data_IF_886311868657
#
_entry.id   IF_886311868657
#
_cell.length_a   1.000
_cell.length_b   1.000
_cell.length_c   1.000
_cell.angle_alpha   90.00
_cell.angle_beta   90.00
_cell.angle_gamma   90.00
#
_symmetry.space_group_name_H-M   'P 1'
#
loop_
_entity.id
_entity.type
_entity.pdbx_description
1 polymer ?
#
# COMPACT_ATOMS: atom_id res chain seq x y z
N UNK A 1 27.22 3.44 3.95
CA UNK A 1 26.43 2.47 3.81
C UNK A 1 25.29 3.96 3.52
N UNK A 2 25.20 4.55 3.68
CA UNK A 2 23.94 5.69 3.63
C UNK A 2 23.42 5.46 2.06
N UNK A 3 24.08 5.42 1.09
CA UNK A 3 24.03 5.49 -0.46
C UNK A 3 23.15 4.65 -0.64
N UNK A 4 23.04 3.02 -0.25
CA UNK A 4 22.34 1.93 -0.51
C UNK A 4 20.77 1.98 -0.26
N UNK A 5 20.44 2.61 0.44
CA UNK A 5 18.74 2.72 0.97
C UNK A 5 18.37 3.94 -0.21
N UNK A 6 18.77 5.06 -0.24
CA UNK A 6 17.98 6.01 -1.12
C UNK A 6 17.78 5.57 -2.07
N UNK A 7 17.88 4.31 -2.83
CA UNK A 7 17.64 3.92 -4.23
C UNK A 7 16.98 2.63 -4.13
N UNK A 8 16.68 2.26 -3.09
CA UNK A 8 15.86 0.83 -2.73
C UNK A 8 14.29 0.99 -3.22
N UNK A 9 13.65 2.02 -2.57
CA UNK A 9 12.48 2.53 -2.78
C UNK A 9 12.17 3.48 -4.36
N UNK A 10 12.80 4.03 -4.85
CA UNK A 10 12.71 4.37 -6.10
C UNK A 10 12.80 3.05 -7.17
N UNK A 11 13.85 2.43 -6.68
CA UNK A 11 14.30 1.04 -7.64
C UNK A 11 12.64 0.05 -7.46
N UNK A 12 12.32 -0.04 -6.29
CA UNK A 12 10.55 -0.85 -6.54
C UNK A 12 9.81 -0.05 -7.44
N UNK A 13 9.54 1.23 -6.94
CA UNK A 13 8.60 1.93 -7.69
C UNK A 13 9.05 1.86 -8.94
N UNK A 14 9.96 1.76 -9.90
CA UNK A 14 10.49 1.99 -11.14
C UNK A 14 10.20 0.37 -11.63
N UNK A 15 10.39 -1.10 -10.83
CA UNK A 15 9.99 -2.57 -11.43
C UNK A 15 8.29 -2.27 -11.16
N UNK A 16 7.83 -1.94 -9.90
CA UNK A 16 6.66 -1.77 -10.33
C UNK A 16 5.41 -0.94 -11.44
N UNK A 17 6.28 0.09 -11.87
CA UNK A 17 6.01 0.78 -13.36
C UNK A 17 6.19 -0.04 -14.60
N UNK A 18 7.37 -0.59 -14.41
CA UNK A 18 7.88 -1.61 -15.56
C UNK A 18 6.18 -2.86 -15.22
N UNK A 19 6.33 -3.48 -14.40
CA UNK A 19 5.47 -4.24 -14.24
C UNK A 19 3.70 -4.20 -14.80
N UNK A 20 3.14 -3.01 -14.46
CA UNK A 20 2.18 -1.96 -14.54
C UNK A 20 2.15 -1.84 -16.24
N UNK A 21 3.18 -1.51 -16.79
CA UNK A 21 3.70 -1.63 -18.34
C UNK A 21 3.43 -3.30 -19.23
N UNK A 22 3.78 -4.03 -18.32
CA UNK A 22 4.21 -5.37 -19.24
C UNK A 22 2.55 -5.95 -18.70
N UNK A 23 1.97 -5.52 -17.79
CA UNK A 23 0.39 -5.99 -17.70
C UNK A 23 -0.40 -5.47 -18.52
N UNK A 24 -0.19 -3.98 -18.56
CA UNK A 24 -0.82 -3.49 -19.95
C UNK A 24 -1.19 -3.55 -21.00
N UNK A 25 0.37 -4.15 -21.10
CA UNK A 25 0.58 -4.75 -22.21
C UNK A 25 0.42 -6.45 -23.22
N UNK A 26 0.25 -6.99 -21.78
CA UNK A 26 0.58 -8.30 -22.07
C UNK A 26 -0.95 -9.37 -21.59
N UNK A 27 -2.18 -8.22 -20.95
CA UNK A 27 -2.98 -8.81 -20.40
C UNK A 27 -4.46 -7.96 -20.71
N UNK A 28 -5.76 -8.51 -20.24
CA UNK A 28 -6.67 -7.04 -20.62
C UNK A 28 -6.88 -5.87 -20.43
N UNK A 29 -7.45 -5.29 -20.83
CA UNK A 29 -7.35 -3.54 -20.78
C UNK A 29 -7.53 -3.03 -19.14
N UNK A 30 -8.77 -3.96 -18.87
CA UNK A 30 -9.23 -3.90 -16.86
C UNK A 30 -7.85 -4.29 -16.44
N UNK A 31 -7.36 -5.13 -16.40
CA UNK A 31 -5.96 -5.64 -15.40
C UNK A 31 -4.49 -4.50 -15.46
N UNK A 32 -4.73 -3.48 -16.72
CA UNK A 32 -3.57 -2.88 -16.69
C UNK A 32 -4.22 -1.48 -15.84
N UNK A 33 -5.71 -1.03 -15.74
CA UNK A 33 -6.38 -0.17 -15.15
C UNK A 33 -6.57 -0.24 -13.74
N UNK A 34 -6.62 -1.49 -13.41
CA UNK A 34 -5.97 -1.64 -11.84
C UNK A 34 -4.96 -2.05 -11.56
N UNK A 35 -4.00 -2.35 -12.08
CA UNK A 35 -2.16 -2.10 -11.52
C UNK A 35 -2.01 -0.69 -11.28
N UNK A 36 -2.46 0.29 -12.62
CA UNK A 36 -2.64 1.77 -12.11
C UNK A 36 -3.39 2.46 -11.53
N UNK A 37 -4.36 1.97 -10.90
CA UNK A 37 -4.89 2.30 -9.89
C UNK A 37 -3.92 2.08 -8.41
N UNK A 38 -4.07 1.20 -8.27
CA UNK A 38 -3.25 0.72 -7.10
C UNK A 38 -1.85 1.42 -6.77
N UNK A 39 -0.95 1.53 -8.68
CA UNK A 39 0.45 2.22 -8.24
C UNK A 39 0.03 4.00 -7.65
N UNK A 40 -1.23 4.29 -8.45
CA UNK A 40 -1.61 5.65 -7.82
C UNK A 40 -1.68 5.96 -6.41
N UNK A 41 -2.55 4.87 -5.57
CA UNK A 41 -2.62 4.71 -4.14
C UNK A 41 -1.25 4.75 -3.24
N UNK A 42 -0.30 4.39 -3.83
CA UNK A 42 0.84 4.01 -3.49
C UNK A 42 2.22 5.00 -3.26
N UNK A 43 1.73 5.78 -4.77
CA UNK A 43 2.28 7.17 -4.94
C UNK A 43 1.35 7.80 -3.83
N UNK A 44 0.42 8.13 -4.12
CA UNK A 44 -0.45 9.08 -2.73
C UNK A 44 -0.01 8.54 -1.47
N UNK A 45 -0.47 8.02 -1.14
CA UNK A 45 0.34 7.36 0.22
C UNK A 45 1.68 7.89 0.76
N UNK A 46 3.17 7.67 0.25
CA UNK A 46 4.26 7.92 -0.58
C UNK A 46 4.41 9.58 0.10
N UNK A 47 3.25 10.39 -0.88
CA UNK A 47 3.31 11.44 -1.31
C UNK A 47 2.69 12.23 0.35
N UNK A 48 1.58 11.57 0.95
CA UNK A 48 1.39 11.72 2.33
C UNK A 48 2.17 11.65 3.59
N UNK A 49 3.00 10.58 3.20
CA UNK A 49 4.25 10.31 4.23
C UNK A 49 4.66 11.29 4.10
N UNK A 50 5.24 11.65 3.32
CA UNK A 50 6.54 13.22 3.21
C UNK A 50 5.88 14.21 3.49
N UNK A 51 4.80 14.55 3.62
CA UNK A 51 3.56 15.59 4.11
C UNK A 51 4.53 17.16 3.12
N UNK A 52 4.52 16.85 2.09
CA UNK A 52 5.09 18.24 1.46
C UNK A 52 3.90 19.40 1.06
N UNK A 53 4.59 20.85 1.54
CA UNK A 53 4.01 21.93 1.51
C UNK A 53 2.77 22.17 0.57
N UNK A 54 2.85 21.49 -0.41
CA UNK A 54 1.74 22.07 -1.33
C UNK A 54 0.62 21.10 -1.72
N UNK A 55 0.86 20.09 -0.77
CA UNK A 55 -0.19 18.71 -0.52
C UNK A 55 -1.66 19.63 0.35
N UNK A 56 -1.26 20.91 0.79
CA UNK A 56 -2.34 21.32 1.42
C UNK A 56 -3.02 22.82 1.10
N UNK A 57 -2.96 22.70 -0.28
CA UNK A 57 -3.58 23.57 -1.33
C UNK A 57 -4.59 22.99 -2.05
N UNK A 58 -6.14 23.68 -1.66
CA UNK A 58 -7.24 23.37 -1.51
C UNK A 58 -7.49 22.08 -2.97
N UNK A 59 -7.02 23.10 -3.78
CA UNK A 59 -7.62 21.93 -5.32
C UNK A 59 -6.54 20.58 -5.46
N UNK A 60 -5.46 20.72 -4.45
CA UNK A 60 -4.88 19.31 -4.64
C UNK A 60 -5.24 18.53 -3.80
N UNK A 61 -5.37 19.27 -2.75
CA UNK A 61 -6.40 18.39 -1.98
C UNK A 61 -7.65 17.32 -2.56
N UNK A 62 -8.38 18.15 -2.63
CA UNK A 62 -9.64 17.77 -3.79
C UNK A 62 -9.24 16.58 -4.65
N UNK A 63 -7.87 17.02 -5.68
CA UNK A 63 -7.86 16.36 -6.24
C UNK A 63 -7.68 14.25 -5.83
N UNK A 64 -6.20 14.68 -4.85
CA UNK A 64 -5.91 14.00 -3.91
C UNK A 64 -6.97 12.81 -3.34
N UNK A 65 -8.27 13.16 -3.06
CA UNK A 65 -9.14 13.27 -2.13
C UNK A 65 -10.39 12.26 -3.30
N UNK A 66 -10.70 12.89 -4.58
CA UNK A 66 -11.37 12.27 -5.40
C UNK A 66 -10.43 10.99 -5.44
N UNK A 67 -8.97 10.85 -6.36
CA UNK A 67 -8.63 9.97 -6.77
C UNK A 67 -8.24 8.86 -5.72
N UNK A 68 -8.32 8.85 -4.69
CA UNK A 68 -8.90 8.13 -3.16
C UNK A 68 -10.02 7.35 -2.80
N UNK A 69 -10.95 8.15 -3.53
CA UNK A 69 -12.24 7.71 -3.84
C UNK A 69 -12.29 7.08 -4.91
N UNK A 70 -11.86 7.25 -5.92
CA UNK A 70 -12.30 6.68 -7.22
C UNK A 70 -10.94 5.00 -6.93
N UNK A 71 -10.12 5.21 -5.78
CA UNK A 71 -9.45 3.92 -5.89
C UNK A 71 -9.51 2.89 -4.84
N UNK A 72 -10.58 3.31 -3.40
CA UNK A 72 -11.04 2.90 -2.98
C UNK A 72 -12.33 2.20 -3.17
N UNK A 73 -13.21 2.83 -4.05
CA UNK A 73 -14.67 2.46 -4.72
C UNK A 73 -13.86 0.95 -5.96
N UNK A 74 -12.64 1.35 -6.83
CA UNK A 74 -12.17 0.07 -7.40
C UNK A 74 -11.70 -1.21 -6.41
N UNK A 75 -11.42 -0.86 -5.45
CA UNK A 75 -10.19 -2.10 -4.66
C UNK A 75 -12.20 -2.72 -4.14
N UNK A 76 -13.34 -1.97 -3.74
CA UNK A 76 -14.43 -2.57 -3.54
C UNK A 76 -15.17 -3.03 -4.29
N UNK A 77 -15.08 -2.57 -5.58
CA UNK A 77 -15.76 -3.50 -6.92
C UNK A 77 -14.90 -4.78 -6.89
N UNK A 78 -13.62 -5.06 -7.18
CA UNK A 78 -12.76 -5.61 -7.11
C UNK A 78 -13.05 -6.89 -5.81
N UNK A 79 -13.46 -6.46 -5.26
CA UNK A 79 -13.59 -7.18 -4.32
C UNK A 79 -14.99 -8.20 -4.27
N UNK A 80 -15.86 -7.19 -4.39
CA UNK A 80 -16.78 -8.32 -5.03
C UNK A 80 -17.17 -8.71 -6.19
N UNK A 81 -16.36 -8.62 -6.70
CA UNK A 81 -16.36 -9.68 -8.51
C UNK A 81 -15.79 -10.47 -8.18
N UNK A 82 -14.65 -10.55 -7.40
CA UNK A 82 -13.80 -11.92 -7.36
C UNK A 82 -14.83 -12.97 -6.21
N UNK A 83 -15.43 -12.39 -5.02
CA UNK A 83 -16.62 -13.33 -5.11
C UNK A 83 -17.68 -14.16 -6.15
N UNK A 84 -18.02 -13.42 -7.05
CA UNK A 84 -18.89 -14.04 -8.20
C UNK A 84 -18.31 -14.75 -8.96
N UNK A 85 -16.26 -14.78 -9.31
CA UNK A 85 -15.44 -15.55 -10.20
C UNK A 85 -15.07 -17.18 -9.93
N UNK A 86 -15.61 -16.72 -8.09
CA UNK A 86 -14.97 -18.19 -7.41
C UNK A 86 -13.57 -18.38 -7.37
N UNK A 87 -12.45 -17.53 -7.57
CA UNK A 87 -11.20 -17.51 -8.00
C UNK A 87 -10.65 -16.93 -6.11
N UNK A 88 -10.48 -17.92 -4.94
CA UNK A 88 -10.21 -17.65 -4.05
C UNK A 88 -8.94 -17.09 -3.49
N UNK A 89 -8.30 -17.29 -4.18
CA UNK A 89 -6.71 -16.54 -4.04
C UNK A 89 -6.54 -15.37 -4.67
N UNK A 90 -7.18 -15.04 -5.52
CA UNK A 90 -7.26 -13.28 -5.79
C UNK A 90 -8.15 -12.63 -5.05
N UNK A 91 -9.45 -13.41 -4.44
CA UNK A 91 -10.04 -13.03 -3.50
C UNK A 91 -9.53 -12.94 -1.96
N UNK A 92 -8.85 -13.70 -1.89
CA UNK A 92 -8.44 -13.47 -0.60
C UNK A 92 -7.13 -12.30 -0.98
N UNK A 93 -6.10 -12.36 -1.28
CA UNK A 93 -5.21 -11.58 -1.93
C UNK A 93 -5.77 -9.77 -2.04
N UNK A 94 -7.10 -9.42 -2.84
CA UNK A 94 -7.63 -8.15 -2.62
C UNK A 94 -7.98 -7.98 -1.62
N UNK A 95 -8.70 -9.13 -0.79
CA UNK A 95 -9.27 -8.39 0.79
C UNK A 95 -8.03 -8.47 1.82
N UNK A 96 -7.39 -9.30 1.22
CA UNK A 96 -5.60 -8.54 2.37
C UNK A 96 -5.23 -7.32 1.89
N UNK A 97 -4.90 -6.88 0.99
CA UNK A 97 -4.51 -5.94 0.62
C UNK A 97 -5.58 -4.60 0.99
N UNK A 98 -6.44 -4.86 1.10
CA UNK A 98 -7.86 -4.29 1.51
C UNK A 98 -7.16 -3.91 2.88
N UNK A 99 -7.17 -4.64 3.96
CA UNK A 99 -6.77 -4.71 5.13
C UNK A 99 -5.95 -3.73 5.12
N UNK A 100 -4.66 -3.65 4.46
CA UNK A 100 -3.51 -2.69 4.28
C UNK A 100 -3.62 -1.42 4.16
N UNK A 101 -4.56 -1.65 3.52
CA UNK A 101 -4.94 0.25 3.10
C UNK A 101 -5.08 1.02 4.12
N UNK A 102 -6.59 -0.31 4.67
CA UNK A 102 -7.53 0.82 5.18
C UNK A 102 -7.18 0.77 7.06
N UNK A 103 -5.59 0.40 7.92
CA UNK A 103 -4.52 -0.06 8.22
C UNK A 103 -3.91 1.51 8.03
N UNK A 104 -3.39 1.55 6.93
CA UNK A 104 -2.76 2.54 6.62
C UNK A 104 -3.43 3.94 6.27
N UNK A 105 -4.52 3.80 5.97
CA UNK A 105 -5.23 4.75 5.91
C UNK A 105 -5.69 5.58 7.28
N UNK A 106 -5.87 4.80 8.30
CA UNK A 106 -5.75 5.26 9.49
C UNK A 106 -4.91 5.94 10.26
N UNK A 107 -3.61 5.28 9.87
CA UNK A 107 -2.40 6.01 10.30
C UNK A 107 -2.02 6.68 10.04
N UNK A 108 -2.57 7.40 8.25
CA UNK A 108 -2.16 8.58 8.13
C UNK A 108 -3.11 9.76 8.32
N UNK A 109 -4.41 9.68 8.72
CA UNK A 109 -5.48 10.17 8.97
C UNK A 109 -5.50 10.60 10.76
N UNK A 110 -5.45 9.84 11.07
CA UNK A 110 -5.92 9.61 12.56
C UNK A 110 -4.50 9.57 13.75
N UNK A 111 -3.58 10.42 13.43
CA UNK A 111 -1.98 10.01 13.82
C UNK A 111 -2.05 10.13 15.33
N UNK A 112 -2.93 10.58 15.86
CA UNK A 112 -3.11 10.50 17.41
C UNK A 112 -3.78 9.48 18.10
N UNK A 113 -4.82 8.68 17.36
CA UNK A 113 -5.67 7.52 17.62
C UNK A 113 -4.32 6.61 17.51
N UNK A 114 -3.99 6.25 15.96
CA UNK A 114 -3.12 4.84 15.54
C UNK A 114 -1.97 5.34 16.41
N UNK A 115 -1.06 6.27 17.76
CA UNK A 115 -0.34 6.23 18.65
C UNK A 115 -0.52 5.59 19.41
N UNK A 116 -1.92 5.67 19.73
CA UNK A 116 -2.01 5.17 21.01
C UNK A 116 -2.93 3.48 20.81
N UNK A 117 -3.40 2.89 19.50
CA UNK A 117 -3.19 1.91 19.43
C UNK A 117 -2.12 1.31 18.20
N UNK A 118 -1.10 1.87 18.81
CA UNK A 118 0.28 1.57 17.56
C UNK A 118 0.55 0.02 17.51
N UNK A 119 0.63 -0.90 18.99
CA UNK A 119 0.58 -2.34 18.91
C UNK A 119 -0.17 -2.83 18.26
N UNK A 120 -1.44 -2.72 18.30
CA UNK A 120 -2.68 -3.61 18.10
C UNK A 120 -2.82 -3.16 16.18
N UNK A 121 -2.30 -1.50 15.76
CA UNK A 121 -2.19 -1.84 14.02
C UNK A 121 -1.14 -2.20 13.87
N UNK A 122 0.13 -2.75 14.49
CA UNK A 122 1.53 -2.83 13.75
C UNK A 122 0.79 -4.78 14.00
N UNK A 123 0.57 -5.27 15.07
CA UNK A 123 -0.20 -6.60 15.37
C UNK A 123 -1.32 -6.79 13.87
N UNK A 124 -1.95 -6.10 13.55
CA UNK A 124 -2.71 -6.41 12.28
C UNK A 124 -1.62 -6.28 10.92
N UNK A 125 -1.12 -5.35 10.68
CA UNK A 125 -0.26 -5.47 9.93
C UNK A 125 0.83 -6.51 9.65
N UNK A 126 1.55 -6.95 10.99
CA UNK A 126 2.36 -8.20 10.72
C UNK A 126 1.13 -9.39 10.25
N UNK A 127 -0.06 -9.58 10.85
CA UNK A 127 -0.67 -10.88 10.24
C UNK A 127 -0.87 -10.82 8.88
N UNK A 128 -1.51 -9.21 8.44
CA UNK A 128 -1.57 -8.80 6.84
C UNK A 128 -0.59 -9.40 5.89
N UNK A 129 0.75 -8.67 6.18
CA UNK A 129 1.77 -9.45 4.91
C UNK A 129 2.41 -10.90 5.78
N UNK A 130 2.09 -11.39 6.38
CA UNK A 130 2.11 -12.83 6.73
C UNK A 130 1.63 -13.30 5.59
N UNK A 131 0.34 -13.07 6.16
CA UNK A 131 -0.94 -13.90 5.05
C UNK A 131 -0.49 -13.27 3.46
N UNK A 132 -0.16 -12.18 2.70
CA UNK A 132 0.08 -11.77 1.93
C UNK A 132 1.34 -12.52 1.04
N UNK A 133 2.19 -13.00 1.77
CA UNK A 133 3.75 -13.95 1.71
C UNK A 133 3.02 -15.43 1.43
N UNK A 134 2.03 -15.63 2.41
CA UNK A 134 1.98 -16.98 1.80
C UNK A 134 1.28 -17.03 0.59
N UNK A 135 0.42 -16.30 0.34
CA UNK A 135 -0.59 -15.81 -1.65
C UNK A 135 0.57 -15.73 -2.07
N UNK A 136 1.50 -15.05 -1.96
CA UNK A 136 2.29 -15.05 -3.09
C UNK A 136 3.45 -16.26 -3.19
N UNK A 137 3.44 -16.78 -2.02
CA UNK A 137 4.55 -18.18 -1.91
C UNK A 137 3.61 -19.44 -2.72
N UNK A 138 2.30 -19.32 -2.81
CA UNK A 138 1.42 -20.46 -3.39
C UNK A 138 1.25 -20.20 -4.59
N UNK A 139 1.43 -18.45 -5.60
CA UNK A 139 1.79 -18.22 -6.70
C UNK A 139 3.25 -18.93 -7.33
N UNK A 140 3.72 -18.77 -6.82
CA UNK A 140 5.35 -19.71 -6.91
C UNK A 140 4.74 -21.02 -7.18
N UNK A 141 4.73 -21.51 -6.15
CA UNK A 141 4.36 -23.09 -5.72
C UNK A 141 3.27 -23.24 -7.36
N UNK A 142 2.55 -22.88 -7.68
CA UNK A 142 1.43 -22.75 -8.85
C UNK A 142 2.30 -22.89 -10.07
N UNK A 143 3.76 -22.06 -10.33
CA UNK A 143 4.52 -21.76 -11.09
C UNK A 143 3.73 -20.31 -11.97
N UNK A 144 2.86 -19.35 -11.16
CA UNK A 144 2.64 -18.26 -11.81
C UNK A 144 3.77 -17.12 -11.02
N UNK A 145 4.52 -17.49 -11.99
CA UNK A 145 6.26 -16.34 -11.38
C UNK A 145 5.78 -14.71 -11.66
N UNK A 146 5.00 -14.74 -12.52
CA UNK A 146 4.71 -12.89 -13.03
C UNK A 146 3.92 -12.94 -11.38
N UNK A 147 2.63 -13.18 -10.92
CA UNK A 147 2.12 -12.66 -10.12
C UNK A 147 2.75 -12.91 -8.67
N UNK A 148 3.59 -14.07 -8.40
CA UNK A 148 3.76 -13.92 -7.15
C UNK A 148 5.30 -12.62 -7.11
N UNK A 149 5.70 -12.63 -8.31
CA UNK A 149 6.88 -11.59 -8.57
C UNK A 149 6.23 -10.50 -8.32
N UNK A 150 4.98 -9.89 -8.92
CA UNK A 150 4.30 -8.55 -8.77
C UNK A 150 3.80 -8.08 -6.80
N UNK A 151 3.24 -9.10 -6.57
CA UNK A 151 3.08 -9.83 -5.26
C UNK A 151 4.31 -9.29 -4.24
N UNK A 152 5.27 -9.85 -4.22
CA UNK A 152 6.15 -9.72 -3.63
C UNK A 152 6.65 -8.14 -3.69
N UNK A 153 7.06 -7.45 -5.22
CA UNK A 153 7.69 -6.25 -5.17
C UNK A 153 5.87 -5.09 -4.38
N UNK A 154 4.84 -5.25 -4.55
CA UNK A 154 3.70 -4.68 -3.60
C UNK A 154 3.66 -4.72 -2.13
N UNK A 155 3.89 -5.92 -1.40
CA UNK A 155 4.38 -6.24 -0.61
C UNK A 155 5.90 -5.37 0.33
N UNK A 156 6.62 -5.28 -0.74
CA UNK A 156 7.82 -5.02 -0.05
C UNK A 156 7.74 -3.20 -0.57
N UNK A 157 6.90 -2.47 -1.05
CA UNK A 157 6.29 -1.10 -1.03
C UNK A 157 5.45 -0.72 -0.27
N UNK A 158 4.57 -1.27 0.12
CA UNK A 158 3.56 -1.03 1.10
C UNK A 158 4.39 -1.25 2.23
N UNK A 159 5.34 -2.09 2.42
CA UNK A 159 5.95 -2.11 4.06
C UNK A 159 6.77 -0.79 3.88
N UNK A 160 7.92 -0.73 3.34
CA UNK A 160 8.43 0.44 3.21
C UNK A 160 7.88 1.47 3.60
N UNK A 161 6.37 2.26 2.43
CA UNK A 161 5.86 3.23 3.32
C UNK A 161 5.17 3.09 4.96
N UNK A 162 4.76 2.09 5.24
CA UNK A 162 4.46 1.97 7.07
C UNK A 162 5.59 2.04 7.48
N UNK A 163 7.00 1.27 7.71
CA UNK A 163 7.90 1.41 8.29
C UNK A 163 8.35 3.44 8.34
N UNK A 164 7.83 4.02 7.33
CA UNK A 164 8.07 5.23 7.24
C UNK A 164 7.32 5.87 8.20
N UNK A 165 5.88 5.72 8.01
CA UNK A 165 4.68 6.06 8.69
C UNK A 165 5.06 5.79 10.23
N UNK A 166 5.22 4.76 10.69
CA UNK A 166 5.61 4.11 12.23
C UNK A 166 7.08 5.05 12.89
N UNK A 167 8.22 5.59 12.33
CA UNK A 167 9.08 6.36 12.45
C UNK A 167 8.62 7.36 12.59
N UNK A 168 7.65 7.82 11.89
CA UNK A 168 6.96 9.21 12.21
C UNK A 168 6.41 9.38 13.57
N UNK A 169 5.37 8.55 13.56
CA UNK A 169 4.34 8.00 14.99
C UNK A 169 5.45 7.88 16.20
N UNK A 170 7.11 6.99 16.01
CA UNK A 170 7.21 6.85 17.41
C UNK A 170 8.51 7.81 17.62
N UNK A 171 8.70 9.02 17.00
CA UNK A 171 9.09 10.31 16.77
C UNK A 171 8.30 11.69 17.38
N UNK A 172 7.19 11.30 17.16
CA UNK A 172 5.68 12.50 17.93
C UNK A 172 5.56 11.93 19.12
N UNK A 173 5.49 10.80 19.79
CA UNK A 173 5.50 10.35 20.82
C UNK A 173 6.26 11.07 21.50
N UNK A 174 8.06 10.53 21.12
CA UNK A 174 9.04 10.82 21.99
C UNK A 174 9.14 12.62 22.66
N UNK A 175 8.92 13.31 21.35
CA UNK A 175 8.79 14.83 22.00
C UNK A 175 7.40 15.11 22.76
N UNK A 176 6.83 14.94 22.73
CA UNK A 176 5.38 14.76 23.36
C UNK A 176 5.73 14.51 24.96
N UNK A 177 6.08 13.60 25.38
CA UNK A 177 7.19 13.10 26.54
C UNK A 177 7.83 14.08 27.21
N UNK A 178 8.59 14.40 26.51
CA UNK A 178 9.78 15.46 26.85
C UNK A 178 8.75 17.11 27.26
N UNK A 179 8.19 17.70 26.98
CA UNK A 179 7.23 18.58 26.94
C UNK A 179 6.89 18.79 28.03
N UNK A 180 6.01 17.21 28.26
CA UNK A 180 5.52 16.96 29.75
C UNK A 180 6.62 16.99 31.16
N UNK A 181 7.71 17.19 31.07
CA UNK A 181 8.52 16.56 31.93
C UNK A 181 9.39 17.88 32.59
#
# INVERSE_FOLDING_TARGET
MMLRAAHIKPTIFALLAVNAIVFATSGRASEGLDALAWFALLALFEIETRRPHWTRIRRYAVALGLLRLAATAGVTVAAVAYLREREWIDAANAWLWIGVVIVLEFDVRAPALAARWQRWLTGTSIVLYVALAAVALTWFALGEWLDGYDAALWIAAFALIEMDLLKLSSAAGTESAQLRS
#
